data_IF_322625481528
#
_entry.id   IF_322625481528
#
_cell.length_a   1.000
_cell.length_b   1.000
_cell.length_c   1.000
_cell.angle_alpha   90.00
_cell.angle_beta   90.00
_cell.angle_gamma   90.00
#
_symmetry.space_group_name_H-M   'P 1'
#
loop_
_entity.id
_entity.type
_entity.pdbx_description
1 polymer ?
2 non-polymer ?
3 non-polymer ?
4 water ?
#
# COMPACT_ATOMS: atom_id res chain seq x y z
N UNK A 1 -25.86 -0.67 -6.01
CA UNK A 1 -25.10 -1.23 -4.85
C UNK A 1 -25.70 -0.74 -3.55
N UNK A 2 -25.56 -1.53 -2.46
CA UNK A 2 -26.09 -1.16 -1.15
C UNK A 2 -25.11 -0.20 -0.45
N UNK A 3 -25.40 0.16 0.80
CA UNK A 3 -24.53 1.04 1.55
C UNK A 3 -23.18 0.36 1.72
N UNK A 4 -22.09 1.14 1.86
CA UNK A 4 -20.75 0.56 2.04
C UNK A 4 -20.66 -0.52 3.12
N UNK A 5 -21.18 -0.26 4.31
CA UNK A 5 -21.11 -1.26 5.37
C UNK A 5 -21.88 -2.55 5.00
N UNK A 6 -23.03 -2.40 4.34
CA UNK A 6 -23.79 -3.59 3.96
C UNK A 6 -23.01 -4.38 2.92
N UNK A 7 -22.35 -3.67 2.00
CA UNK A 7 -21.55 -4.35 0.98
C UNK A 7 -20.36 -5.06 1.60
N UNK A 8 -19.71 -4.44 2.57
CA UNK A 8 -18.57 -5.08 3.25
C UNK A 8 -19.03 -6.40 3.88
N UNK A 9 -20.19 -6.37 4.53
CA UNK A 9 -20.70 -7.59 5.16
C UNK A 9 -20.99 -8.66 4.12
N UNK A 10 -21.61 -8.27 3.01
CA UNK A 10 -21.91 -9.21 1.95
C UNK A 10 -20.62 -9.84 1.43
N UNK A 11 -19.54 -9.06 1.38
CA UNK A 11 -18.28 -9.60 0.91
C UNK A 11 -17.73 -10.68 1.86
N UNK A 12 -17.84 -10.49 3.17
CA UNK A 12 -17.35 -11.52 4.10
C UNK A 12 -18.21 -12.77 3.92
N UNK A 13 -19.52 -12.57 3.78
CA UNK A 13 -20.44 -13.69 3.60
C UNK A 13 -20.11 -14.48 2.32
N UNK A 14 -19.86 -13.76 1.24
CA UNK A 14 -19.56 -14.43 -0.02
C UNK A 14 -18.16 -15.07 -0.05
N UNK A 15 -17.18 -14.42 0.57
CA UNK A 15 -15.81 -14.92 0.57
C UNK A 15 -15.43 -15.89 1.69
N UNK A 16 -16.21 -15.89 2.77
CA UNK A 16 -15.94 -16.70 3.95
C UNK A 16 -14.65 -16.20 4.61
N UNK A 17 -14.30 -14.95 4.35
CA UNK A 17 -13.08 -14.41 4.95
C UNK A 17 -13.34 -13.12 5.71
N UNK A 18 -12.28 -12.58 6.33
CA UNK A 18 -12.40 -11.32 7.05
C UNK A 18 -12.00 -10.18 6.14
N UNK A 19 -12.77 -9.10 6.20
CA UNK A 19 -12.50 -7.89 5.44
C UNK A 19 -12.19 -6.83 6.47
N UNK A 20 -11.19 -6.00 6.22
CA UNK A 20 -10.84 -4.92 7.13
C UNK A 20 -10.88 -3.67 6.28
N UNK A 21 -11.56 -2.63 6.75
CA UNK A 21 -11.68 -1.43 5.93
C UNK A 21 -11.76 -0.11 6.69
N UNK A 22 -11.14 0.93 6.11
CA UNK A 22 -11.22 2.28 6.66
C UNK A 22 -11.41 3.21 5.46
N UNK A 23 -12.29 4.18 5.62
CA UNK A 23 -12.55 5.22 4.63
C UNK A 23 -12.31 6.49 5.44
N UNK A 24 -11.37 7.31 5.02
CA UNK A 24 -10.99 8.49 5.81
C UNK A 24 -10.76 9.74 4.94
N UNK A 25 -11.20 10.90 5.42
CA UNK A 25 -10.96 12.13 4.67
C UNK A 25 -9.44 12.36 4.72
N UNK A 26 -8.81 12.55 3.55
CA UNK A 26 -7.35 12.73 3.52
C UNK A 26 -6.88 14.02 4.18
N UNK A 27 -7.60 15.10 3.96
CA UNK A 27 -7.20 16.37 4.52
C UNK A 27 -7.35 16.46 6.03
N UNK A 28 -8.44 15.91 6.56
CA UNK A 28 -8.69 16.04 8.01
C UNK A 28 -8.53 14.81 8.89
N UNK A 29 -8.58 13.62 8.29
CA UNK A 29 -8.50 12.39 9.06
C UNK A 29 -9.86 11.92 9.58
N UNK A 30 -10.93 12.60 9.17
CA UNK A 30 -12.27 12.18 9.61
C UNK A 30 -12.51 10.74 9.16
N UNK A 31 -12.85 9.86 10.10
CA UNK A 31 -13.14 8.47 9.73
C UNK A 31 -14.62 8.33 9.36
N UNK A 32 -14.90 7.90 8.12
CA UNK A 32 -16.29 7.72 7.67
C UNK A 32 -16.80 6.31 7.82
N UNK A 33 -15.97 5.34 7.50
CA UNK A 33 -16.33 3.93 7.62
C UNK A 33 -15.18 3.21 8.29
N UNK A 34 -15.48 2.35 9.25
CA UNK A 34 -14.46 1.58 9.95
C UNK A 34 -15.05 0.19 10.24
N UNK A 35 -14.47 -0.83 9.65
CA UNK A 35 -14.95 -2.20 9.84
C UNK A 35 -13.73 -3.05 10.11
N UNK A 36 -13.70 -3.69 11.29
CA UNK A 36 -12.55 -4.50 11.73
C UNK A 36 -11.29 -3.65 11.59
N UNK A 37 -11.45 -2.35 11.83
CA UNK A 37 -10.35 -1.40 11.65
C UNK A 37 -9.16 -1.57 12.58
N UNK A 38 -9.38 -2.27 13.70
CA UNK A 38 -8.31 -2.49 14.66
C UNK A 38 -7.83 -3.92 14.65
N UNK A 39 -8.29 -4.70 13.67
CA UNK A 39 -7.85 -6.08 13.54
C UNK A 39 -6.64 -6.15 12.60
N UNK A 40 -5.78 -7.15 12.82
CA UNK A 40 -4.59 -7.32 11.99
C UNK A 40 -4.81 -8.05 10.68
N UNK A 41 -4.12 -7.55 9.65
CA UNK A 41 -4.15 -8.11 8.31
C UNK A 41 -2.74 -8.06 7.72
N UNK A 42 -2.38 -9.07 6.92
CA UNK A 42 -1.04 -9.04 6.31
C UNK A 42 -0.98 -7.83 5.37
N UNK A 43 0.12 -7.06 5.41
CA UNK A 43 0.27 -5.89 4.54
C UNK A 43 0.56 -6.28 3.10
N UNK A 44 1.25 -7.39 2.93
CA UNK A 44 1.64 -7.81 1.58
C UNK A 44 2.43 -6.66 0.95
N UNK A 45 2.30 -6.50 -0.37
CA UNK A 45 3.03 -5.46 -1.08
C UNK A 45 2.67 -4.02 -0.71
N UNK A 46 1.61 -3.81 0.06
CA UNK A 46 1.30 -2.43 0.42
C UNK A 46 2.37 -1.82 1.31
N UNK A 47 3.24 -2.65 1.91
CA UNK A 47 4.31 -2.13 2.76
C UNK A 47 5.26 -1.26 1.94
N UNK A 48 5.29 -1.45 0.62
CA UNK A 48 6.20 -0.68 -0.22
C UNK A 48 5.98 0.83 -0.18
N UNK A 49 4.75 1.27 0.08
CA UNK A 49 4.51 2.70 0.17
C UNK A 49 5.17 3.25 1.46
N UNK A 50 4.99 2.56 2.59
CA UNK A 50 5.60 2.99 3.85
C UNK A 50 7.13 2.97 3.71
N UNK A 51 7.65 1.94 3.05
CA UNK A 51 9.08 1.82 2.80
C UNK A 51 9.64 3.08 2.13
N UNK A 52 9.00 3.53 1.06
CA UNK A 52 9.51 4.70 0.37
C UNK A 52 9.29 5.99 1.16
N UNK A 53 8.34 5.96 2.10
CA UNK A 53 8.16 7.12 2.95
C UNK A 53 9.41 7.21 3.83
N UNK A 54 9.92 6.07 4.28
CA UNK A 54 11.13 6.06 5.12
C UNK A 54 12.35 6.52 4.31
N UNK A 55 12.41 6.11 3.04
CA UNK A 55 13.50 6.52 2.17
C UNK A 55 13.45 8.04 1.98
N UNK A 56 12.26 8.57 1.73
CA UNK A 56 12.13 10.00 1.54
C UNK A 56 12.54 10.75 2.82
N UNK A 57 12.25 10.19 3.99
CA UNK A 57 12.61 10.83 5.24
C UNK A 57 14.13 10.96 5.31
N UNK A 58 14.83 9.92 4.86
CA UNK A 58 16.29 9.95 4.84
C UNK A 58 16.80 11.00 3.85
N UNK A 59 16.11 11.13 2.71
CA UNK A 59 16.50 12.15 1.73
C UNK A 59 16.34 13.54 2.35
N UNK A 60 15.21 13.76 3.02
CA UNK A 60 14.92 15.04 3.65
C UNK A 60 15.99 15.42 4.68
N UNK A 61 16.48 14.41 5.40
CA UNK A 61 17.50 14.61 6.44
C UNK A 61 18.91 14.79 5.87
N UNK A 62 19.05 14.58 4.56
CA UNK A 62 20.36 14.70 3.94
C UNK A 62 21.19 13.43 4.04
N UNK A 63 20.56 12.33 4.43
CA UNK A 63 21.25 11.05 4.58
C UNK A 63 21.07 10.12 3.38
N UNK A 64 20.35 10.61 2.37
CA UNK A 64 20.09 9.84 1.16
C UNK A 64 19.80 10.81 0.02
N UNK A 65 19.96 10.34 -1.21
CA UNK A 65 19.66 11.15 -2.39
C UNK A 65 18.87 10.26 -3.33
N UNK A 66 17.78 10.78 -3.90
CA UNK A 66 17.03 9.93 -4.83
C UNK A 66 17.87 9.69 -6.08
N UNK A 67 18.86 10.56 -6.32
CA UNK A 67 19.76 10.41 -7.45
C UNK A 67 20.83 9.31 -7.27
N UNK A 68 21.15 8.96 -6.03
CA UNK A 68 22.20 8.01 -5.77
C UNK A 68 22.01 6.68 -6.50
N UNK A 69 23.02 6.30 -7.29
CA UNK A 69 22.93 5.07 -8.05
C UNK A 69 23.42 3.87 -7.25
N UNK A 70 22.60 2.84 -7.16
CA UNK A 70 22.99 1.62 -6.47
C UNK A 70 23.27 0.54 -7.51
N UNK A 71 24.45 -0.07 -7.43
CA UNK A 71 24.80 -1.13 -8.36
C UNK A 71 24.63 -2.43 -7.60
N UNK A 72 23.89 -3.35 -8.19
CA UNK A 72 23.66 -4.60 -7.52
C UNK A 72 24.01 -5.75 -8.46
N UNK A 73 23.96 -6.97 -7.93
CA UNK A 73 24.33 -8.18 -8.66
C UNK A 73 23.14 -9.08 -8.94
N UNK A 74 23.28 -9.97 -9.92
CA UNK A 74 22.18 -10.87 -10.22
C UNK A 74 21.80 -11.71 -9.00
N UNK A 75 22.80 -12.08 -8.19
CA UNK A 75 22.56 -12.89 -6.99
C UNK A 75 21.68 -12.12 -5.99
N UNK A 76 21.58 -10.81 -6.15
CA UNK A 76 20.75 -10.00 -5.24
C UNK A 76 19.29 -10.02 -5.62
N UNK A 77 18.99 -10.50 -6.81
CA UNK A 77 17.60 -10.53 -7.26
C UNK A 77 16.75 -11.62 -6.64
N UNK A 78 15.52 -11.24 -6.31
CA UNK A 78 14.54 -12.18 -5.78
C UNK A 78 13.36 -12.26 -6.77
N UNK A 79 12.44 -13.17 -6.49
CA UNK A 79 11.28 -13.42 -7.32
C UNK A 79 10.51 -12.15 -7.67
N UNK A 80 10.31 -11.92 -8.97
CA UNK A 80 9.58 -10.79 -9.55
C UNK A 80 10.33 -9.48 -9.46
N UNK A 81 11.14 -9.25 -10.48
CA UNK A 81 12.00 -8.07 -10.58
C UNK A 81 11.94 -7.56 -12.02
N UNK A 82 10.73 -7.17 -12.48
CA UNK A 82 10.52 -6.69 -13.86
C UNK A 82 11.37 -5.52 -14.29
N UNK A 83 11.68 -4.63 -13.36
CA UNK A 83 12.49 -3.49 -13.69
C UNK A 83 13.95 -3.73 -13.33
N UNK A 84 14.20 -4.16 -12.10
CA UNK A 84 15.57 -4.36 -11.64
C UNK A 84 16.36 -5.40 -12.40
N UNK A 85 15.69 -6.43 -12.93
CA UNK A 85 16.46 -7.44 -13.67
C UNK A 85 17.03 -6.85 -14.96
N UNK A 86 16.52 -5.70 -15.39
CA UNK A 86 16.99 -5.07 -16.62
C UNK A 86 18.18 -4.14 -16.40
N UNK A 87 18.61 -3.95 -15.16
CA UNK A 87 19.70 -3.03 -14.88
C UNK A 87 20.88 -3.59 -14.13
N UNK A 88 21.25 -4.82 -14.48
CA UNK A 88 22.41 -5.43 -13.84
C UNK A 88 23.70 -4.76 -14.31
N UNK A 89 23.68 -4.20 -15.51
CA UNK A 89 24.87 -3.55 -16.04
C UNK A 89 25.05 -2.13 -15.57
N UNK A 90 23.95 -1.38 -15.47
CA UNK A 90 24.04 0.02 -15.10
C UNK A 90 23.50 0.50 -13.76
N UNK A 91 22.83 -0.38 -13.02
CA UNK A 91 22.29 0.01 -11.72
C UNK A 91 21.02 0.86 -11.84
N UNK A 92 20.49 1.21 -10.68
CA UNK A 92 19.29 2.06 -10.60
C UNK A 92 19.47 3.09 -9.50
N UNK A 93 18.88 4.27 -9.69
CA UNK A 93 18.97 5.28 -8.64
C UNK A 93 17.96 4.90 -7.54
N UNK A 94 18.16 5.47 -6.36
CA UNK A 94 17.26 5.20 -5.25
C UNK A 94 15.82 5.60 -5.63
N UNK A 95 15.68 6.75 -6.31
CA UNK A 95 14.37 7.18 -6.75
C UNK A 95 13.76 6.19 -7.74
N UNK A 96 14.57 5.70 -8.68
CA UNK A 96 14.07 4.69 -9.64
C UNK A 96 13.66 3.41 -8.90
N UNK A 97 14.39 3.07 -7.86
CA UNK A 97 14.07 1.88 -7.09
C UNK A 97 12.70 2.05 -6.41
N UNK A 98 12.44 3.22 -5.85
CA UNK A 98 11.13 3.45 -5.22
C UNK A 98 10.05 3.41 -6.29
N UNK A 99 10.30 4.02 -7.46
CA UNK A 99 9.28 3.96 -8.51
C UNK A 99 9.01 2.49 -8.91
N UNK A 100 10.05 1.69 -9.02
CA UNK A 100 9.88 0.29 -9.39
C UNK A 100 9.15 -0.50 -8.30
N UNK A 101 9.50 -0.24 -7.04
CA UNK A 101 8.85 -0.96 -5.93
C UNK A 101 7.35 -0.63 -5.83
N UNK A 102 7.02 0.65 -5.94
CA UNK A 102 5.64 1.06 -5.82
C UNK A 102 4.80 0.88 -7.07
N UNK A 103 5.31 1.34 -8.22
CA UNK A 103 4.51 1.28 -9.44
C UNK A 103 4.51 -0.06 -10.16
N UNK A 104 5.51 -0.90 -9.89
CA UNK A 104 5.60 -2.21 -10.54
C UNK A 104 5.66 -3.38 -9.54
N UNK A 105 5.74 -3.04 -8.26
CA UNK A 105 5.86 -4.01 -7.15
C UNK A 105 7.10 -4.88 -7.33
N UNK A 106 8.17 -4.26 -7.81
CA UNK A 106 9.44 -4.93 -8.05
C UNK A 106 10.02 -5.34 -6.68
N UNK A 107 10.18 -6.65 -6.46
CA UNK A 107 10.64 -7.11 -5.16
C UNK A 107 12.11 -6.90 -4.85
N UNK A 108 12.98 -6.97 -5.86
CA UNK A 108 14.40 -6.76 -5.63
C UNK A 108 14.59 -5.29 -5.30
N UNK A 109 13.87 -4.42 -6.02
CA UNK A 109 13.98 -2.99 -5.74
C UNK A 109 13.55 -2.74 -4.30
N UNK A 110 12.47 -3.37 -3.89
CA UNK A 110 12.00 -3.21 -2.51
C UNK A 110 13.04 -3.69 -1.50
N UNK A 111 13.67 -4.84 -1.75
CA UNK A 111 14.67 -5.33 -0.80
C UNK A 111 15.92 -4.45 -0.74
N UNK A 112 16.34 -3.92 -1.89
CA UNK A 112 17.51 -3.05 -1.90
C UNK A 112 17.19 -1.82 -1.05
N UNK A 113 16.00 -1.25 -1.24
CA UNK A 113 15.58 -0.09 -0.44
C UNK A 113 15.44 -0.44 1.04
N UNK A 114 14.90 -1.62 1.33
CA UNK A 114 14.70 -2.02 2.70
C UNK A 114 16.03 -2.09 3.46
N UNK A 115 17.08 -2.51 2.77
CA UNK A 115 18.38 -2.57 3.43
C UNK A 115 18.84 -1.16 3.82
N UNK A 116 18.60 -0.16 2.95
CA UNK A 116 19.04 1.21 3.23
C UNK A 116 18.40 1.84 4.46
N UNK A 117 17.22 1.36 4.85
CA UNK A 117 16.56 1.91 6.02
C UNK A 117 16.70 1.02 7.25
N UNK A 118 17.59 0.03 7.20
CA UNK A 118 17.78 -0.82 8.36
C UNK A 118 17.03 -2.14 8.39
N UNK A 119 16.58 -2.60 7.22
CA UNK A 119 15.86 -3.86 7.15
C UNK A 119 14.47 -3.75 7.77
N UNK A 120 13.77 -4.88 7.90
CA UNK A 120 12.42 -4.90 8.49
C UNK A 120 12.41 -4.21 9.87
N UNK A 121 13.43 -4.45 10.69
CA UNK A 121 13.47 -3.82 12.01
C UNK A 121 13.57 -2.30 11.89
N UNK A 122 14.39 -1.82 10.95
CA UNK A 122 14.57 -0.40 10.73
C UNK A 122 13.28 0.28 10.26
N UNK A 123 12.55 -0.38 9.37
CA UNK A 123 11.30 0.20 8.89
C UNK A 123 10.29 0.23 10.05
N UNK A 124 10.28 -0.81 10.87
CA UNK A 124 9.38 -0.86 11.99
C UNK A 124 9.72 0.27 12.98
N UNK A 125 11.01 0.53 13.16
CA UNK A 125 11.43 1.60 14.06
C UNK A 125 10.95 2.95 13.49
N UNK A 126 11.03 3.10 12.17
CA UNK A 126 10.58 4.33 11.51
C UNK A 126 9.08 4.51 11.79
N UNK A 127 8.31 3.41 11.67
CA UNK A 127 6.88 3.48 11.92
C UNK A 127 6.62 3.94 13.37
N UNK A 128 7.37 3.39 14.33
CA UNK A 128 7.19 3.81 15.71
C UNK A 128 7.53 5.31 15.85
N UNK A 129 8.54 5.77 15.12
CA UNK A 129 8.95 7.17 15.17
C UNK A 129 7.88 8.13 14.65
N UNK A 130 7.02 7.66 13.76
CA UNK A 130 5.95 8.55 13.29
C UNK A 130 4.63 8.29 14.02
N UNK A 131 4.69 7.52 15.11
CA UNK A 131 3.48 7.32 15.88
C UNK A 131 2.62 6.11 15.60
N UNK A 132 3.09 5.22 14.74
CA UNK A 132 2.35 4.00 14.43
C UNK A 132 2.95 2.91 15.30
N UNK A 133 2.23 2.51 16.34
CA UNK A 133 2.72 1.51 17.27
C UNK A 133 2.15 0.13 17.01
N UNK A 134 1.52 -0.05 15.85
CA UNK A 134 0.90 -1.31 15.51
C UNK A 134 1.53 -2.01 14.30
N UNK A 135 1.67 -1.28 13.19
CA UNK A 135 2.23 -1.86 11.98
C UNK A 135 3.64 -2.39 12.21
N UNK A 136 3.93 -3.54 11.63
CA UNK A 136 5.24 -4.13 11.81
C UNK A 136 5.71 -4.90 10.58
N UNK A 137 6.97 -4.72 10.22
CA UNK A 137 7.55 -5.49 9.11
C UNK A 137 8.56 -6.40 9.78
N UNK A 138 8.55 -7.67 9.37
CA UNK A 138 9.45 -8.64 9.96
C UNK A 138 10.29 -9.39 8.96
N UNK A 139 9.78 -9.53 7.74
CA UNK A 139 10.49 -10.27 6.72
C UNK A 139 10.75 -9.46 5.46
N UNK A 140 11.57 -10.02 4.58
CA UNK A 140 11.90 -9.37 3.32
C UNK A 140 10.85 -9.64 2.25
N UNK A 141 10.93 -8.89 1.15
CA UNK A 141 9.95 -8.91 0.06
C UNK A 141 9.25 -10.16 -0.41
N UNK A 142 9.97 -11.25 -0.58
CA UNK A 142 9.31 -12.44 -1.08
C UNK A 142 8.89 -13.48 -0.03
N UNK A 143 8.91 -13.11 1.25
CA UNK A 143 8.49 -14.04 2.32
C UNK A 143 7.42 -13.42 3.21
N UNK A 144 7.23 -12.10 3.10
CA UNK A 144 6.25 -11.44 3.95
C UNK A 144 4.77 -11.62 3.65
N UNK A 145 4.41 -12.28 2.56
CA UNK A 145 2.98 -12.46 2.28
C UNK A 145 2.47 -13.88 2.49
N UNK A 146 3.17 -14.65 3.33
CA UNK A 146 2.78 -16.02 3.63
C UNK A 146 1.40 -16.11 4.33
N UNK A 147 1.05 -15.09 5.09
CA UNK A 147 -0.26 -15.03 5.75
C UNK A 147 -0.70 -16.23 6.61
N UNK A 148 0.19 -16.73 7.45
CA UNK A 148 -0.16 -17.85 8.31
C UNK A 148 -1.19 -17.38 9.35
N UNK A 149 -2.16 -18.22 9.69
CA UNK A 149 -3.15 -17.81 10.69
C UNK A 149 -2.47 -17.61 12.05
N UNK A 150 -2.88 -16.58 12.79
CA UNK A 150 -2.29 -16.32 14.09
C UNK A 150 -0.89 -15.71 14.05
N UNK A 151 -0.36 -15.49 12.85
CA UNK A 151 0.98 -14.92 12.70
C UNK A 151 0.88 -13.41 12.62
N UNK A 152 1.46 -12.73 13.62
CA UNK A 152 1.44 -11.27 13.67
C UNK A 152 2.51 -10.63 12.80
N UNK A 153 3.41 -11.42 12.24
CA UNK A 153 4.45 -10.83 11.40
C UNK A 153 3.91 -10.13 10.16
N UNK A 154 4.57 -9.02 9.80
CA UNK A 154 4.23 -8.29 8.58
C UNK A 154 2.77 -7.88 8.46
N UNK A 155 2.22 -7.38 9.56
CA UNK A 155 0.82 -6.99 9.55
C UNK A 155 0.63 -5.53 9.90
N UNK A 156 -0.56 -5.04 9.59
CA UNK A 156 -0.96 -3.70 9.94
C UNK A 156 -2.44 -3.83 10.29
N UNK A 157 -3.08 -2.71 10.63
CA UNK A 157 -4.53 -2.73 10.84
C UNK A 157 -5.03 -1.66 9.88
N UNK A 158 -6.31 -1.73 9.46
CA UNK A 158 -6.81 -0.70 8.55
C UNK A 158 -6.64 0.70 9.13
N UNK A 159 -6.94 0.84 10.42
CA UNK A 159 -6.83 2.15 11.05
C UNK A 159 -5.39 2.68 11.11
N UNK A 160 -4.45 1.80 11.42
CA UNK A 160 -3.04 2.17 11.50
C UNK A 160 -2.50 2.56 10.14
N UNK A 161 -2.78 1.73 9.14
CA UNK A 161 -2.29 2.02 7.81
C UNK A 161 -2.87 3.31 7.24
N UNK A 162 -4.16 3.54 7.44
CA UNK A 162 -4.79 4.77 6.95
C UNK A 162 -4.14 5.98 7.62
N UNK A 163 -3.97 5.91 8.94
CA UNK A 163 -3.36 7.02 9.68
C UNK A 163 -1.92 7.25 9.25
N UNK A 164 -1.17 6.17 9.04
CA UNK A 164 0.22 6.28 8.63
C UNK A 164 0.34 6.88 7.24
N UNK A 165 -0.49 6.44 6.30
CA UNK A 165 -0.44 7.00 4.95
C UNK A 165 -0.78 8.48 5.01
N UNK A 166 -1.78 8.84 5.81
CA UNK A 166 -2.13 10.24 5.92
C UNK A 166 -0.95 11.04 6.48
N UNK A 167 -0.28 10.50 7.50
CA UNK A 167 0.87 11.20 8.07
C UNK A 167 1.96 11.43 7.03
N UNK A 168 2.25 10.39 6.25
CA UNK A 168 3.30 10.50 5.24
C UNK A 168 2.96 11.47 4.12
N UNK A 169 1.69 11.46 3.70
CA UNK A 169 1.27 12.31 2.60
C UNK A 169 0.92 13.74 2.94
N UNK A 170 0.50 14.00 4.17
CA UNK A 170 0.01 15.34 4.50
C UNK A 170 0.46 16.04 5.78
N UNK A 171 1.12 15.33 6.69
CA UNK A 171 1.45 15.94 7.99
C UNK A 171 2.66 16.83 8.11
N UNK A 172 3.39 17.01 7.01
CA UNK A 172 4.60 17.83 6.99
C UNK A 172 5.74 17.17 7.75
N UNK A 173 5.63 15.85 7.97
CA UNK A 173 6.72 15.10 8.60
C UNK A 173 7.75 14.98 7.47
N UNK A 174 7.25 14.80 6.25
CA UNK A 174 8.11 14.77 5.06
C UNK A 174 8.03 16.17 4.45
N UNK A 175 9.07 16.57 3.73
CA UNK A 175 9.11 17.87 3.08
C UNK A 175 8.01 17.96 2.03
N UNK A 176 7.73 19.17 1.55
CA UNK A 176 6.71 19.33 0.54
C UNK A 176 7.05 18.50 -0.70
N UNK A 177 8.29 18.59 -1.15
CA UNK A 177 8.68 17.84 -2.34
C UNK A 177 8.54 16.33 -2.13
N UNK A 178 8.91 15.84 -0.95
CA UNK A 178 8.81 14.40 -0.68
C UNK A 178 7.35 13.97 -0.63
N UNK A 179 6.49 14.77 0.00
CA UNK A 179 5.05 14.43 0.04
C UNK A 179 4.50 14.32 -1.38
N UNK A 180 4.89 15.25 -2.24
CA UNK A 180 4.45 15.25 -3.63
C UNK A 180 4.99 14.05 -4.39
N UNK A 181 6.23 13.67 -4.10
CA UNK A 181 6.82 12.50 -4.76
C UNK A 181 6.11 11.19 -4.37
N UNK A 182 5.84 11.01 -3.07
CA UNK A 182 5.19 9.79 -2.62
C UNK A 182 3.81 9.66 -3.26
N UNK A 183 3.08 10.78 -3.32
CA UNK A 183 1.77 10.79 -3.95
C UNK A 183 1.88 10.43 -5.45
N UNK A 184 2.84 11.03 -6.15
CA UNK A 184 2.96 10.75 -7.57
C UNK A 184 3.29 9.27 -7.81
N UNK A 185 4.12 8.65 -6.94
CA UNK A 185 4.42 7.23 -7.13
C UNK A 185 3.11 6.41 -7.05
N UNK A 186 2.24 6.76 -6.11
CA UNK A 186 0.97 6.03 -6.03
C UNK A 186 0.08 6.31 -7.24
N UNK A 187 0.09 7.56 -7.73
CA UNK A 187 -0.71 7.91 -8.91
C UNK A 187 -0.22 7.07 -10.10
N UNK A 188 1.09 6.84 -10.13
CA UNK A 188 1.69 6.09 -11.23
C UNK A 188 1.65 4.57 -11.18
N UNK A 189 0.91 3.97 -10.24
CA UNK A 189 0.85 2.51 -10.20
C UNK A 189 0.49 1.89 -11.53
N UNK A 190 1.31 0.98 -12.01
CA UNK A 190 1.04 0.32 -13.29
C UNK A 190 0.33 -1.01 -13.09
N UNK A 191 0.42 -1.59 -11.91
CA UNK A 191 -0.18 -2.88 -11.66
C UNK A 191 -1.71 -2.85 -11.62
N UNK A 192 -2.27 -1.89 -10.90
CA UNK A 192 -3.73 -1.81 -10.81
C UNK A 192 -4.33 -0.47 -11.23
N UNK A 193 -3.52 0.58 -11.25
CA UNK A 193 -4.04 1.90 -11.60
C UNK A 193 -4.83 1.97 -12.89
N UNK A 194 -4.22 1.61 -14.02
CA UNK A 194 -4.94 1.66 -15.29
C UNK A 194 -6.20 0.80 -15.31
N UNK A 195 -6.13 -0.38 -14.70
CA UNK A 195 -7.28 -1.27 -14.66
C UNK A 195 -8.42 -0.59 -13.88
N UNK A 196 -8.10 -0.02 -12.71
CA UNK A 196 -9.11 0.66 -11.92
C UNK A 196 -9.72 1.83 -12.69
N UNK A 197 -8.89 2.63 -13.36
CA UNK A 197 -9.45 3.76 -14.11
C UNK A 197 -10.40 3.28 -15.18
N UNK A 198 -10.11 2.13 -15.78
CA UNK A 198 -10.96 1.58 -16.83
C UNK A 198 -12.37 1.26 -16.35
N UNK A 199 -12.54 1.04 -15.05
CA UNK A 199 -13.87 0.73 -14.53
C UNK A 199 -14.44 1.84 -13.64
N UNK A 200 -13.69 2.93 -13.47
CA UNK A 200 -14.22 4.02 -12.66
C UNK A 200 -15.05 4.97 -13.52
N UNK A 201 -16.13 5.52 -12.98
CA UNK A 201 -16.92 6.46 -13.78
C UNK A 201 -16.05 7.68 -14.02
N UNK A 202 -16.38 8.45 -15.05
CA UNK A 202 -15.65 9.67 -15.33
C UNK A 202 -15.68 10.57 -14.10
N UNK A 203 -14.56 11.25 -13.85
CA UNK A 203 -14.51 12.19 -12.74
C UNK A 203 -13.88 11.69 -11.45
N UNK A 204 -13.62 10.38 -11.37
CA UNK A 204 -13.04 9.82 -10.15
C UNK A 204 -11.53 9.63 -10.21
N UNK A 205 -10.86 10.24 -9.24
CA UNK A 205 -9.41 10.19 -9.03
C UNK A 205 -9.01 8.84 -8.40
N UNK A 206 -7.88 8.28 -8.83
CA UNK A 206 -7.35 7.08 -8.17
C UNK A 206 -5.83 7.11 -8.10
N UNK A 207 -5.30 6.72 -6.94
CA UNK A 207 -3.85 6.54 -6.71
C UNK A 207 -3.88 5.30 -5.83
N UNK A 208 -2.90 4.40 -5.96
CA UNK A 208 -3.00 3.19 -5.17
C UNK A 208 -1.76 2.33 -5.12
N UNK A 209 -1.78 1.39 -4.17
CA UNK A 209 -0.79 0.31 -4.12
C UNK A 209 -1.59 -0.92 -3.69
N UNK A 210 -1.49 -2.01 -4.44
CA UNK A 210 -2.23 -3.22 -4.10
C UNK A 210 -1.27 -4.30 -3.62
N UNK A 211 -1.82 -5.36 -3.06
CA UNK A 211 -1.03 -6.46 -2.57
C UNK A 211 -1.83 -7.74 -2.57
N UNK A 212 -1.13 -8.88 -2.54
CA UNK A 212 -1.79 -10.17 -2.50
C UNK A 212 -0.89 -11.13 -1.74
N UNK A 213 -1.49 -12.14 -1.15
CA UNK A 213 -0.74 -13.13 -0.39
C UNK A 213 -1.45 -14.46 -0.35
N UNK A 214 -0.96 -15.33 0.53
CA UNK A 214 -1.52 -16.66 0.69
C UNK A 214 -2.84 -16.64 1.46
N UNK A 215 -3.55 -17.76 1.36
CA UNK A 215 -4.82 -17.93 2.06
C UNK A 215 -5.81 -16.85 1.70
N UNK A 216 -5.74 -16.41 0.46
CA UNK A 216 -6.67 -15.40 -0.01
C UNK A 216 -6.32 -13.97 0.32
N UNK A 217 -5.19 -13.74 0.98
CA UNK A 217 -4.82 -12.36 1.33
C UNK A 217 -4.85 -11.44 0.10
N UNK A 218 -5.43 -10.26 0.27
CA UNK A 218 -5.55 -9.32 -0.83
C UNK A 218 -5.74 -7.94 -0.21
N UNK A 219 -5.19 -6.91 -0.83
CA UNK A 219 -5.41 -5.61 -0.23
C UNK A 219 -5.11 -4.44 -1.13
N UNK A 220 -5.60 -3.28 -0.71
CA UNK A 220 -5.34 -2.07 -1.46
C UNK A 220 -5.34 -0.86 -0.53
N UNK A 221 -4.36 0.02 -0.74
CA UNK A 221 -4.31 1.29 -0.01
C UNK A 221 -4.47 2.29 -1.16
N UNK A 222 -5.45 3.17 -1.06
CA UNK A 222 -5.75 4.06 -2.16
C UNK A 222 -6.25 5.42 -1.76
N UNK A 223 -6.18 6.33 -2.73
CA UNK A 223 -6.72 7.69 -2.61
C UNK A 223 -7.79 7.72 -3.69
N UNK A 224 -8.97 8.17 -3.32
CA UNK A 224 -10.12 8.16 -4.22
C UNK A 224 -11.01 9.35 -3.98
N UNK A 225 -11.64 9.83 -5.04
CA UNK A 225 -12.59 10.92 -4.85
C UNK A 225 -13.15 11.47 -6.14
N UNK A 226 -14.31 12.13 -6.07
CA UNK A 226 -14.95 12.71 -7.25
C UNK A 226 -14.28 14.07 -7.55
N UNK A 227 -14.70 14.66 -8.65
CA UNK A 227 -14.14 15.92 -9.16
C UNK A 227 -12.64 15.84 -9.32
N UNK A 228 -12.14 14.66 -9.64
CA UNK A 228 -10.73 14.45 -9.87
C UNK A 228 -9.84 14.89 -8.72
N UNK A 229 -10.34 14.68 -7.51
CA UNK A 229 -9.60 15.03 -6.29
C UNK A 229 -9.37 13.82 -5.39
N UNK A 230 -8.20 13.76 -4.77
CA UNK A 230 -7.84 12.68 -3.83
C UNK A 230 -8.52 13.06 -2.50
N UNK A 231 -9.84 12.90 -2.46
CA UNK A 231 -10.58 13.30 -1.28
C UNK A 231 -10.44 12.38 -0.09
N UNK A 232 -10.41 11.07 -0.33
CA UNK A 232 -10.35 10.14 0.79
C UNK A 232 -9.32 9.05 0.64
N UNK A 233 -8.81 8.60 1.79
CA UNK A 233 -7.92 7.45 1.82
C UNK A 233 -8.88 6.28 2.02
N UNK A 234 -8.71 5.21 1.24
CA UNK A 234 -9.50 4.02 1.43
C UNK A 234 -8.52 2.85 1.54
N UNK A 235 -8.61 2.12 2.65
CA UNK A 235 -7.74 0.98 2.88
C UNK A 235 -8.65 -0.23 3.06
N UNK A 236 -8.43 -1.27 2.23
CA UNK A 236 -9.20 -2.51 2.33
C UNK A 236 -8.27 -3.70 2.31
N UNK A 237 -8.40 -4.56 3.32
CA UNK A 237 -7.61 -5.78 3.38
C UNK A 237 -8.56 -6.97 3.50
N UNK A 238 -8.16 -8.09 2.89
CA UNK A 238 -8.95 -9.33 2.95
C UNK A 238 -8.01 -10.41 3.45
N UNK A 239 -8.52 -11.34 4.28
CA UNK A 239 -7.66 -12.44 4.69
C UNK A 239 -8.50 -13.69 4.96
N UNK A 240 -7.83 -14.83 4.89
CA UNK A 240 -8.46 -16.11 5.16
C UNK A 240 -9.73 -16.45 4.38
N UNK A 241 -9.60 -16.38 3.06
CA UNK A 241 -10.69 -16.76 2.16
C UNK A 241 -10.09 -17.68 1.10
N UNK A 242 -10.80 -18.76 0.74
CA UNK A 242 -10.28 -19.68 -0.28
C UNK A 242 -10.63 -19.24 -1.69
N UNK A 243 -11.21 -18.05 -1.82
CA UNK A 243 -11.66 -17.57 -3.13
C UNK A 243 -10.59 -17.27 -4.18
N UNK A 244 -10.99 -17.40 -5.44
CA UNK A 244 -10.12 -17.11 -6.56
C UNK A 244 -9.74 -15.64 -6.50
N UNK A 245 -8.61 -15.32 -7.10
CA UNK A 245 -8.15 -13.94 -7.20
C UNK A 245 -9.23 -13.08 -7.86
N UNK A 246 -9.83 -13.59 -8.93
CA UNK A 246 -10.88 -12.83 -9.62
C UNK A 246 -12.00 -12.43 -8.66
N UNK A 247 -12.44 -13.35 -7.83
CA UNK A 247 -13.52 -13.02 -6.92
C UNK A 247 -13.10 -12.09 -5.80
N UNK A 248 -11.86 -12.20 -5.34
CA UNK A 248 -11.40 -11.27 -4.31
C UNK A 248 -11.33 -9.88 -4.94
N UNK A 249 -10.87 -9.79 -6.18
CA UNK A 249 -10.83 -8.50 -6.89
C UNK A 249 -12.23 -7.93 -7.05
N UNK A 250 -13.16 -8.79 -7.44
CA UNK A 250 -14.54 -8.38 -7.66
C UNK A 250 -15.19 -7.85 -6.37
N UNK A 251 -14.92 -8.50 -5.24
CA UNK A 251 -15.51 -8.06 -3.99
C UNK A 251 -14.96 -6.71 -3.56
N UNK A 252 -13.65 -6.51 -3.75
CA UNK A 252 -13.06 -5.22 -3.38
C UNK A 252 -13.67 -4.14 -4.31
N UNK A 253 -13.80 -4.46 -5.60
CA UNK A 253 -14.40 -3.50 -6.53
C UNK A 253 -15.84 -3.19 -6.11
N UNK A 254 -16.55 -4.22 -5.63
CA UNK A 254 -17.92 -4.03 -5.18
C UNK A 254 -18.03 -3.07 -4.00
N UNK A 255 -17.07 -3.11 -3.09
CA UNK A 255 -17.07 -2.19 -1.96
C UNK A 255 -16.82 -0.79 -2.54
N UNK A 256 -15.91 -0.69 -3.53
CA UNK A 256 -15.65 0.59 -4.16
C UNK A 256 -16.91 1.14 -4.83
N UNK A 257 -17.70 0.26 -5.46
CA UNK A 257 -18.91 0.72 -6.12
C UNK A 257 -19.90 1.27 -5.09
N UNK A 258 -19.99 0.63 -3.92
CA UNK A 258 -20.89 1.11 -2.88
C UNK A 258 -20.44 2.49 -2.42
N UNK A 259 -19.13 2.70 -2.34
CA UNK A 259 -18.60 4.00 -1.93
C UNK A 259 -18.95 5.08 -2.95
N UNK A 260 -18.77 4.74 -4.23
CA UNK A 260 -19.02 5.66 -5.34
C UNK A 260 -20.49 6.07 -5.44
N UNK A 261 -21.39 5.11 -5.23
CA UNK A 261 -22.81 5.41 -5.31
C UNK A 261 -23.35 6.13 -4.09
N UNK A 262 -22.67 6.01 -2.96
CA UNK A 262 -23.11 6.62 -1.71
C UNK A 262 -21.96 7.40 -1.09
N UNK A 263 -21.43 8.34 -1.86
CA UNK A 263 -20.28 9.12 -1.42
C UNK A 263 -20.51 10.15 -0.35
N UNK A 264 -21.65 10.82 -0.39
CA UNK A 264 -21.90 11.88 0.58
C UNK A 264 -22.47 11.37 1.90
N UNK A 265 -21.57 11.07 2.82
CA UNK A 265 -21.92 10.61 4.16
C UNK A 265 -21.11 11.43 5.16
X LIG B 1 -22.11 3.39 -12.29
X LIG B 1 -22.32 4.06 -13.68
X LIG B 1 -21.78 5.49 -13.67
X LIG B 1 -22.38 6.28 -12.54
X LIG B 1 -22.16 5.54 -11.19
X LIG B 1 -22.76 6.22 -10.13
X LIG B 1 -21.65 3.26 -14.68
X LIG B 1 -22.10 6.04 -14.98
X LIG B 1 -22.71 4.22 -11.25
X LIG B 1 -24.19 6.28 -10.27
X LIG B 1 -20.73 3.28 -12.07
X LIG B 1 -21.78 7.56 -12.46
X LIG B 1 -17.87 0.59 -10.79
X LIG B 1 -18.46 0.28 -12.17
X LIG B 1 -19.10 1.60 -12.64
X LIG B 1 -20.15 2.01 -11.63
X LIG B 1 -19.56 2.21 -10.28
X LIG B 1 -20.58 2.55 -9.19
X LIG B 1 -17.27 -0.57 -10.29
X LIG B 1 -17.46 -0.13 -13.07
X LIG B 1 -19.69 1.39 -13.92
X LIG B 1 -18.91 1.00 -9.87
X LIG B 1 -21.62 1.51 -9.20
X LIG B 1 -16.42 -0.31 -9.15
X LIG B 1 -15.00 -0.32 -9.63
X LIG B 1 -14.18 -0.03 -8.39
X LIG B 1 -12.72 -0.29 -8.71
X LIG B 1 -11.81 -0.16 -7.53
X LIG B 1 -12.04 0.84 -6.45
X LIG B 1 -11.01 0.83 -5.35
X LIG B 1 -11.53 -0.04 -4.18
X LIG B 1 -11.03 0.32 -2.76
X LIG B 1 -9.97 1.39 -2.68
X LIG B 1 -10.31 2.59 -3.55
X LIG B 1 -10.69 2.27 -4.99
X LIG C 1 -11.90 -4.45 -11.30
X LIG C 1 -10.98 -4.83 -10.18
X LIG C 1 -10.34 -3.82 -9.30
X LIG C 1 -9.43 -4.39 -8.20
X LIG C 1 -9.51 -3.51 -6.94
X LIG C 1 -8.36 -3.71 -5.90
X LIG C 1 -7.25 -4.69 -6.26
X LIG C 1 -6.89 -4.66 -7.75
X LIG C 1 -8.04 -4.57 -8.75
X LIG D 1 3.17 -9.14 -9.36
X LIG D 1 2.94 -7.84 -9.23
X LIG D 1 2.15 -7.64 -8.18
X LIG D 1 1.87 -8.73 -7.66
X LIG D 1 2.50 -9.70 -8.36
X LIG D 1 2.37 -11.15 -8.09
X LIG D 1 3.51 -11.81 -7.30
X LIG D 1 3.04 -13.56 -7.01
X LIG D 1 2.69 -14.03 -8.41
X LIG D 1 1.75 -13.47 -6.24
X LIG D 1 4.77 -11.76 -8.16
X LIG D 1 3.73 -11.09 -5.96
X LIG D 1 4.82 -11.66 -5.04
X LIG D 1 5.97 -11.26 -5.17
X LIG D 1 4.55 -12.45 -4.13
X LIG D 1 2.49 -10.99 -5.16
X LIG D 1 2.30 -10.03 -4.26
X LIG D 1 3.10 -8.93 -3.96
X LIG D 1 2.65 -7.89 -3.17
X LIG D 1 1.55 -7.96 -2.59
#
# INVERSE_FOLDING_TARGET
SPQPLEQIKLSESQLSGRVGMIEMDLASGRTLTAWRADERFPMMSTFKVVLCGAVLARVDAGDEQLERKIHYRQQDLVDYSPVSEKHLADGMTVGELCAAAITMSDNSAANLLLATVGGPAGLTAFLRQIGDNVTRLDRWATELNEALPGDARDTTTPASMAATLRKLLTSQRLSARSQRQLLQWMVDDRVAGPLIRSVLPAGWFIADKTGAGERGARGIVALLGPNNKAERIVVIYLRDTPASMAERNQQIAGIGAALIEHWQR
MA4 C1 C2 C3 C4 C5 C6 O2 O3 O5 O6 O1 O4 C10 C20 C30 C40 C50 C60 O10 O20 O30 O50 O60 C11 C21 C31 C41 C51 C61 C12 C22 C32 C42 C52 C62
MA4 C41 C51 C61 C12 C22 C32 C42 C52 C62
TBI C18 C19 N17 N16 N15 C14 C2 S1 O12 O13 C20 C3 C9 O11 O10 N4 C5 C6 C7 O8
#
